data_IF_227638737341
#
_entry.id   IF_227638737341
#
_cell.length_a   1.000
_cell.length_b   1.000
_cell.length_c   1.000
_cell.angle_alpha   90.00
_cell.angle_beta   90.00
_cell.angle_gamma   90.00
#
_symmetry.space_group_name_H-M   'P 1'
#
loop_
_entity.id
_entity.type
_entity.pdbx_description
1 polymer ?
#
# COMPACT_ATOMS: atom_id res chain seq x y z
N UNK A 1 -15.76 2.61 3.00
CA UNK A 1 -13.69 3.63 2.72
C UNK A 1 -13.76 4.78 3.61
N UNK A 2 -14.49 5.31 2.60
CA UNK A 2 -14.60 7.00 3.32
C UNK A 2 -15.10 7.06 4.63
N UNK A 3 -15.81 5.89 5.15
CA UNK A 3 -16.02 5.68 6.79
C UNK A 3 -14.64 5.48 7.63
N UNK A 4 -13.70 4.84 6.80
CA UNK A 4 -12.39 4.06 7.23
C UNK A 4 -11.54 5.56 7.43
N UNK A 5 -12.00 6.30 6.71
CA UNK A 5 -10.76 7.19 5.98
C UNK A 5 -10.83 8.58 7.11
N UNK A 6 -12.19 8.64 8.03
CA UNK A 6 -12.65 9.40 8.58
C UNK A 6 -12.21 9.08 10.27
N UNK A 7 -12.03 7.96 10.59
CA UNK A 7 -11.85 7.47 11.52
C UNK A 7 -10.49 7.35 12.12
N UNK A 8 -9.70 6.99 10.76
CA UNK A 8 -8.16 7.00 10.68
C UNK A 8 -7.29 8.59 10.70
N UNK A 9 -8.30 9.95 10.28
CA UNK A 9 -7.93 11.07 11.14
C UNK A 9 -8.54 11.77 12.48
N UNK A 10 -9.92 11.13 13.04
CA UNK A 10 -10.03 11.26 14.21
C UNK A 10 -9.30 11.11 14.96
N UNK A 11 -8.06 9.68 14.77
CA UNK A 11 -7.38 9.56 15.82
C UNK A 11 -6.22 9.80 14.99
N UNK A 12 -5.66 10.59 14.68
CA UNK A 12 -5.03 10.99 14.53
C UNK A 12 -3.73 10.63 13.23
N UNK A 13 -3.94 9.39 12.94
CA UNK A 13 -3.70 9.15 11.69
C UNK A 13 -3.09 9.82 10.36
N UNK A 14 -1.98 9.25 9.86
CA UNK A 14 -1.76 9.54 8.60
C UNK A 14 -2.64 8.56 7.36
N UNK A 15 -3.04 9.25 6.32
CA UNK A 15 -3.34 8.44 4.60
C UNK A 15 -2.76 8.65 3.81
N UNK A 16 -2.15 7.45 2.95
CA UNK A 16 -1.01 7.71 2.05
C UNK A 16 -1.83 6.70 1.27
N UNK A 17 -1.62 7.12 0.04
CA UNK A 17 -2.29 6.33 -1.68
C UNK A 17 -1.40 6.05 -2.31
N UNK A 18 -0.79 4.83 -1.87
CA UNK A 18 0.52 4.40 -2.76
C UNK A 18 -0.17 3.30 -3.94
N UNK A 19 -0.19 4.22 -5.59
CA UNK A 19 -0.88 3.60 -6.35
C UNK A 19 -0.18 3.95 -8.02
N UNK A 20 -0.38 2.42 -8.39
CA UNK A 20 0.22 2.29 -9.38
C UNK A 20 -1.03 2.99 -10.65
N UNK A 21 -2.07 3.83 -10.78
CA UNK A 21 -2.70 4.72 -11.07
C UNK A 21 -1.59 5.93 -11.91
N UNK A 22 -2.65 7.25 -11.67
CA UNK A 22 -1.76 8.73 -11.90
C UNK A 22 -2.33 9.41 -11.39
N UNK A 23 -1.78 10.63 -11.18
CA UNK A 23 -2.23 11.76 -10.04
C UNK A 23 -3.95 12.56 -10.53
N UNK A 24 -4.16 12.37 -12.07
CA UNK A 24 -5.22 12.90 -12.48
C UNK A 24 -6.30 12.26 -12.33
N UNK A 25 -5.90 11.17 -12.24
CA UNK A 25 -7.10 10.21 -11.99
C UNK A 25 -7.58 10.23 -10.49
N UNK A 26 -6.74 9.94 -9.59
CA UNK A 26 -6.74 9.75 -8.16
C UNK A 26 -6.95 11.17 -7.69
N UNK A 27 -6.87 12.16 -8.41
CA UNK A 27 -7.62 13.62 -7.60
C UNK A 27 -8.79 13.63 -7.74
N UNK A 28 -9.63 13.53 -9.38
CA UNK A 28 -11.07 13.38 -9.93
C UNK A 28 -11.87 12.67 -8.75
N UNK A 29 -11.28 11.38 -8.67
CA UNK A 29 -11.63 10.59 -7.47
C UNK A 29 -11.94 11.07 -6.07
N UNK A 30 -11.08 11.74 -5.51
CA UNK A 30 -11.33 11.90 -4.33
C UNK A 30 -11.75 13.57 -4.33
N UNK A 31 -11.95 14.45 -5.10
CA UNK A 31 -12.75 15.48 -5.17
C UNK A 31 -14.02 15.57 -5.83
N UNK A 32 -14.25 14.23 -6.14
CA UNK A 32 -16.04 14.03 -6.62
C UNK A 32 -16.53 13.16 -5.27
N UNK A 33 -15.83 12.83 -4.42
CA UNK A 33 -16.16 12.22 -2.85
C UNK A 33 -15.69 13.36 -1.84
N UNK A 34 -15.36 14.20 -2.19
CA UNK A 34 -15.18 15.41 -1.01
C UNK A 34 -14.21 14.71 0.02
N UNK A 35 -12.95 13.63 -0.42
CA UNK A 35 -11.96 13.44 0.81
C UNK A 35 -11.16 13.70 0.72
N UNK A 36 -10.39 14.50 -0.69
CA UNK A 36 -9.09 14.84 -0.66
C UNK A 36 -8.29 15.49 0.33
N UNK A 37 -9.52 16.39 1.49
CA UNK A 37 -8.67 16.77 2.84
C UNK A 37 -8.51 15.36 3.34
N UNK A 38 -8.64 14.67 3.18
CA UNK A 38 -8.24 13.21 4.64
C UNK A 38 -7.10 12.43 3.92
N UNK A 39 -6.21 12.93 2.90
CA UNK A 39 -5.08 12.12 2.25
C UNK A 39 -3.97 12.89 2.43
N UNK A 40 -2.86 12.64 3.12
CA UNK A 40 -1.65 13.53 3.60
C UNK A 40 -1.12 13.10 2.68
N UNK A 41 -0.79 11.97 1.84
CA UNK A 41 0.39 11.80 0.93
C UNK A 41 -0.30 11.33 -0.02
N UNK A 42 0.28 11.10 -1.69
CA UNK A 42 0.01 10.22 -2.79
C UNK A 42 1.31 10.37 -3.28
N UNK A 43 1.59 9.16 -3.58
CA UNK A 43 2.58 8.40 -4.27
C UNK A 43 2.13 7.35 -5.60
N UNK A 44 2.30 7.92 -6.82
CA UNK A 44 2.01 7.63 -8.22
C UNK A 44 2.82 8.42 -9.11
N UNK A 45 2.24 7.66 -10.71
CA UNK A 45 2.70 7.90 -11.66
C UNK A 45 2.28 9.68 -12.12
N UNK A 46 3.75 10.82 -12.04
CA UNK A 46 2.93 12.01 -12.50
C UNK A 46 2.02 12.09 -14.19
N UNK A 47 0.94 12.94 -13.85
CA UNK A 47 0.57 13.24 -15.16
C UNK A 47 0.27 14.84 -15.37
N UNK A 48 0.12 15.17 -16.32
CA UNK A 48 -0.09 16.22 -17.15
C UNK A 48 -0.96 16.61 -18.40
N UNK A 49 -1.87 17.91 -18.26
CA UNK A 49 -2.64 18.11 -19.64
C UNK A 49 -1.82 18.90 -20.96
N UNK A 50 -1.55 18.41 -21.69
CA UNK A 50 -1.22 19.28 -23.23
C UNK A 50 -2.21 19.77 -22.96
N UNK A 51 -1.63 21.25 -23.97
CA UNK A 51 -2.42 22.42 -24.75
C UNK A 51 -3.58 21.79 -25.67
N UNK A 52 -3.27 20.78 -26.07
CA UNK A 52 -4.05 19.67 -27.28
C UNK A 52 -5.32 18.82 -26.63
N UNK A 53 -5.33 19.32 -25.19
CA UNK A 53 -5.94 18.70 -24.32
C UNK A 53 -5.73 17.22 -24.42
N UNK A 54 -4.55 16.66 -24.80
CA UNK A 54 -4.19 15.34 -24.92
C UNK A 54 -3.46 15.26 -22.77
N UNK A 55 -3.98 13.91 -22.05
CA UNK A 55 -3.54 13.52 -20.89
C UNK A 55 -1.94 12.55 -21.46
N UNK A 56 -1.17 13.40 -20.44
CA UNK A 56 0.31 12.67 -20.51
C UNK A 56 0.60 12.01 -19.03
N UNK A 57 0.86 10.34 -19.55
CA UNK A 57 1.52 9.92 -18.10
C UNK A 57 2.41 9.54 -17.86
N UNK A 58 3.53 9.88 -17.08
CA UNK A 58 4.91 9.60 -17.08
C UNK A 58 5.21 8.26 -15.76
N UNK A 59 6.54 8.14 -15.91
CA UNK A 59 6.13 6.88 -14.66
C UNK A 59 7.04 7.35 -13.56
N UNK A 60 6.58 7.17 -12.62
CA UNK A 60 7.34 7.48 -11.42
C UNK A 60 8.66 6.86 -11.08
N UNK A 61 9.16 5.69 -11.79
CA UNK A 61 10.56 5.25 -11.76
C UNK A 61 10.38 5.26 -13.47
N UNK A 62 11.57 6.41 -13.82
CA UNK A 62 12.02 6.45 -15.22
C UNK A 62 12.28 5.49 -15.69
N UNK A 63 12.14 5.43 -17.14
CA UNK A 63 12.80 4.42 -18.57
C UNK A 63 14.26 4.98 -18.33
N UNK A 64 15.13 5.83 -17.76
CA UNK A 64 16.34 6.18 -18.21
C UNK A 64 16.83 5.70 -17.11
N UNK A 65 15.98 4.79 -15.98
CA UNK A 65 17.46 4.45 -14.69
C UNK A 65 16.73 2.98 -15.05
N UNK A 66 17.92 1.83 -15.13
CA UNK A 66 17.98 0.69 -14.73
C UNK A 66 16.30 0.00 -13.99
N UNK A 67 15.56 -0.76 -14.02
CA UNK A 67 14.73 -1.58 -13.40
C UNK A 67 14.73 -1.77 -12.08
N UNK A 68 14.27 -1.12 -11.06
CA UNK A 68 14.57 -1.25 -9.56
C UNK A 68 14.57 -2.90 -8.68
N UNK A 69 15.53 -3.44 -9.60
CA UNK A 69 16.31 -4.86 -9.24
C UNK A 69 15.45 -5.68 -8.12
N UNK A 70 14.35 -5.37 -8.16
CA UNK A 70 13.62 -6.62 -7.45
C UNK A 70 13.45 -7.74 -7.51
N UNK A 71 13.34 -8.33 -6.39
CA UNK A 71 13.57 -10.05 -6.82
C UNK A 71 11.64 -10.05 -6.49
N UNK A 72 11.26 -9.33 -5.93
CA UNK A 72 9.18 -9.13 -5.80
C UNK A 72 8.62 -8.73 -7.32
N UNK A 73 7.85 -9.25 -7.85
CA UNK A 73 6.96 -8.49 -8.28
C UNK A 73 6.39 -7.43 -8.43
N UNK A 74 6.82 -6.49 -9.00
CA UNK A 74 6.46 -4.92 -8.94
C UNK A 74 6.26 -4.35 -10.78
N UNK A 75 5.63 -3.60 -10.75
CA UNK A 75 5.38 -2.66 -12.10
C UNK A 75 6.44 -2.00 -12.25
N UNK A 76 7.01 -1.45 -13.69
CA UNK A 76 8.33 -1.20 -13.94
C UNK A 76 8.01 0.28 -13.81
N UNK A 77 6.73 0.91 -13.54
CA UNK A 77 6.91 2.24 -13.57
C UNK A 77 6.78 3.00 -12.35
N UNK A 78 6.40 1.70 -11.77
CA UNK A 78 6.66 2.20 -10.43
C UNK A 78 6.75 1.19 -8.69
N UNK A 79 7.81 1.01 -7.98
CA UNK A 79 7.76 -0.12 -6.89
C UNK A 79 7.27 0.45 -5.61
N UNK A 80 6.10 0.07 -5.21
CA UNK A 80 5.58 0.28 -4.08
C UNK A 80 6.38 0.08 -2.55
N UNK A 81 7.08 -0.98 -2.72
CA UNK A 81 8.03 -1.55 -1.54
C UNK A 81 9.11 -0.89 -1.76
N UNK A 82 9.68 -0.22 -2.54
CA UNK A 82 10.47 0.93 -2.26
C UNK A 82 9.93 2.55 -1.97
N UNK A 83 8.75 3.07 -2.78
CA UNK A 83 8.49 3.58 -2.04
C UNK A 83 8.04 3.84 -0.91
N UNK A 84 7.50 2.77 -0.21
CA UNK A 84 7.06 2.85 0.99
C UNK A 84 8.27 3.34 1.82
N UNK A 85 9.03 2.19 1.66
CA UNK A 85 10.60 2.70 2.69
C UNK A 85 11.10 4.25 2.35
N UNK A 86 11.05 5.02 1.19
CA UNK A 86 11.69 6.33 0.55
C UNK A 86 10.56 6.59 1.74
N UNK A 87 9.59 6.78 1.31
CA UNK A 87 8.44 7.93 2.65
C UNK A 87 8.89 7.90 4.20
N UNK A 88 9.03 6.38 4.75
CA UNK A 88 9.55 6.39 5.70
C UNK A 88 10.59 6.59 5.86
N UNK A 89 12.02 6.91 4.83
CA UNK A 89 13.27 6.97 5.73
C UNK A 89 13.31 8.48 6.39
N UNK A 90 12.88 9.63 6.08
CA UNK A 90 13.07 10.66 7.17
C UNK A 90 12.82 10.90 8.28
N UNK A 91 11.63 9.84 8.42
CA UNK A 91 11.10 9.97 10.07
C UNK A 91 11.99 8.54 10.64
N UNK A 92 12.42 7.85 10.00
CA UNK A 92 13.73 6.81 10.87
C UNK A 92 14.47 7.46 11.11
N UNK A 93 15.09 8.12 10.05
CA UNK A 93 16.40 9.03 10.62
C UNK A 93 16.64 10.00 11.44
N UNK A 94 15.36 10.92 11.90
CA UNK A 94 15.17 11.35 13.06
C UNK A 94 14.83 10.81 14.35
N UNK A 95 14.72 9.15 14.37
CA UNK A 95 14.73 8.89 15.30
C UNK A 95 13.52 8.91 16.03
N UNK A 96 12.32 9.41 15.19
CA UNK A 96 10.95 9.84 16.13
C UNK A 96 10.32 8.12 15.64
N UNK A 97 9.85 7.46 16.65
CA UNK A 97 9.18 6.36 16.24
C UNK A 97 7.43 7.10 15.83
N UNK A 98 7.40 7.38 14.45
CA UNK A 98 6.71 8.31 13.79
C UNK A 98 5.39 7.30 13.67
N UNK A 99 5.58 6.47 13.33
CA UNK A 99 4.25 5.81 13.13
C UNK A 99 4.89 4.21 14.26
N UNK A 100 3.66 4.40 15.43
CA UNK A 100 3.29 2.88 16.30
C UNK A 100 3.16 1.87 15.16
N UNK A 101 2.17 1.87 14.27
CA UNK A 101 1.80 0.76 13.56
C UNK A 101 1.03 1.47 12.06
N UNK A 102 1.40 0.67 11.11
CA UNK A 102 1.34 0.70 9.50
C UNK A 102 -0.01 -0.60 9.37
N UNK A 103 -0.78 0.36 8.81
CA UNK A 103 -2.09 -0.60 8.16
C UNK A 103 -1.62 -0.49 6.35
N UNK A 104 -1.44 -1.73 5.47
CA UNK A 104 -1.09 -1.78 4.31
C UNK A 104 -2.82 -2.54 3.67
N UNK A 105 -3.36 -1.64 2.97
CA UNK A 105 -4.30 -2.08 2.21
C UNK A 105 -4.11 -2.26 0.33
N UNK A 106 -4.39 -3.54 0.47
CA UNK A 106 -3.84 -4.34 -1.21
C UNK A 106 -4.87 -5.19 -1.91
N UNK A 107 -4.56 -5.31 -2.82
CA UNK A 107 -5.24 -6.51 -3.32
C UNK A 107 -4.94 -7.09 -4.95
N UNK A 108 -3.78 -6.59 -5.57
CA UNK A 108 -2.79 -7.13 -6.55
C UNK A 108 -1.28 -7.44 -6.11
N UNK A 109 -0.49 -8.14 -6.79
CA UNK A 109 0.54 -8.73 -6.92
C UNK A 109 1.26 -7.57 -6.69
N UNK A 110 1.20 -6.31 -7.19
CA UNK A 110 2.37 -5.33 -6.70
C UNK A 110 2.00 -4.90 -4.94
N UNK A 111 1.48 -5.21 -4.84
CA UNK A 111 1.12 -4.87 -3.26
C UNK A 111 1.95 -6.25 -2.42
N UNK A 112 2.67 -6.91 -2.84
CA UNK A 112 3.15 -7.85 -2.19
C UNK A 112 4.85 -7.45 -1.64
N UNK A 113 5.37 -6.78 -2.89
CA UNK A 113 6.27 -5.95 -2.38
C UNK A 113 6.54 -5.04 -1.61
N UNK A 114 5.79 -4.23 -0.99
CA UNK A 114 5.71 -3.51 0.69
C UNK A 114 4.92 -4.38 1.49
N UNK A 115 4.47 -5.15 1.64
CA UNK A 115 3.82 -6.44 2.44
C UNK A 115 5.15 -6.89 2.97
N UNK A 116 6.58 -7.19 2.55
CA UNK A 116 7.54 -7.61 2.59
C UNK A 116 8.42 -6.50 3.43
N UNK A 117 8.12 -5.36 3.40
CA UNK A 117 8.61 -4.19 4.01
C UNK A 117 8.41 -4.14 5.91
N UNK A 118 7.07 -4.38 5.68
CA UNK A 118 6.25 -4.30 6.72
C UNK A 118 7.28 -4.73 8.42
N UNK A 119 6.94 -3.75 9.57
CA UNK A 119 7.31 -4.54 11.08
C UNK A 119 5.68 -5.94 11.23
N UNK A 120 6.90 -6.59 12.40
CA UNK A 120 5.66 -7.72 12.91
C UNK A 120 4.32 -6.81 13.79
N UNK A 121 4.47 -5.65 14.35
CA UNK A 121 3.11 -5.11 14.52
C UNK A 121 2.08 -4.44 13.78
N UNK A 122 2.60 -4.69 12.43
CA UNK A 122 1.76 -3.95 11.08
C UNK A 122 1.00 -4.95 10.97
N UNK A 123 0.04 -4.95 10.44
CA UNK A 123 -1.16 -5.22 9.75
C UNK A 123 -0.76 -4.97 7.73
N UNK A 124 -0.90 -6.38 6.84
CA UNK A 124 -1.14 -5.97 5.98
C UNK A 124 -2.99 -6.46 5.65
N UNK A 125 -3.60 -5.66 5.25
CA UNK A 125 -5.15 -6.11 4.70
C UNK A 125 -5.09 -6.46 3.51
N UNK A 126 -5.23 -7.99 3.11
CA UNK A 126 -5.47 -8.41 1.48
C UNK A 126 -6.70 -8.93 1.00
N UNK A 127 -7.46 -8.69 0.21
CA UNK A 127 -8.67 -8.69 -0.82
C UNK A 127 -8.28 -9.85 -1.07
N UNK A 128 -10.11 -10.42 -0.22
CA UNK A 128 -10.20 -11.93 -0.90
C UNK A 128 -10.69 -11.59 -1.94
N UNK A 129 -10.45 -12.71 -3.16
CA UNK A 129 -11.01 -13.54 -4.56
C UNK A 129 -9.61 -12.20 -5.40
N UNK A 130 -8.31 -11.75 -4.97
CA UNK A 130 -8.06 -11.06 -5.61
C UNK A 130 -6.48 -11.99 -5.88
N UNK A 131 -5.48 -11.34 -6.67
CA UNK A 131 -4.43 -11.98 -7.15
C UNK A 131 -2.94 -11.87 -5.89
N UNK A 132 -3.47 -11.20 -4.84
CA UNK A 132 -2.12 -11.34 -3.32
C UNK A 132 -2.99 -12.75 -2.95
N UNK A 133 -4.11 -12.52 -2.24
CA UNK A 133 -4.76 -13.51 -1.88
C UNK A 133 -4.10 -15.12 -2.31
N UNK A 134 -4.54 -15.08 -3.53
CA UNK A 134 -4.08 -16.18 -4.47
C UNK A 134 -2.58 -16.52 -4.25
N UNK A 135 -2.04 -15.73 -4.58
CA UNK A 135 -0.33 -15.60 -4.39
C UNK A 135 -0.11 -15.78 -2.52
N UNK A 136 -0.70 -15.63 -1.80
CA UNK A 136 -0.42 -15.85 -0.51
C UNK A 136 -0.67 -17.34 -0.43
N UNK A 137 -1.78 -18.00 -0.60
CA UNK A 137 -2.59 -19.22 -0.41
C UNK A 137 -2.16 -20.07 -1.77
N UNK A 138 -1.86 -19.97 -2.71
CA UNK A 138 -1.44 -21.20 -3.87
C UNK A 138 -0.16 -20.50 -4.29
N UNK A 139 0.62 -21.52 -3.89
CA UNK A 139 2.18 -21.34 -4.64
C UNK A 139 2.37 -21.95 -5.93
N UNK A 140 1.31 -22.19 -6.92
CA UNK A 140 1.43 -22.89 -8.05
C UNK A 140 0.65 -21.94 -8.75
N UNK A 141 -0.68 -21.48 -8.51
CA UNK A 141 -1.56 -20.84 -9.18
C UNK A 141 -1.52 -19.79 -10.00
N UNK A 142 -0.27 -19.12 -10.46
CA UNK A 142 0.35 -18.29 -11.64
C UNK A 142 0.71 -19.11 -12.59
N UNK A 143 0.04 -19.04 -13.50
CA UNK A 143 0.46 -19.15 -14.79
C UNK A 143 1.16 -18.75 -16.10
N UNK A 144 2.24 -18.70 -16.43
CA UNK A 144 2.91 -17.79 -17.04
C UNK A 144 2.36 -16.29 -17.51
N UNK A 145 1.02 -16.86 -18.47
CA UNK A 145 0.31 -16.02 -19.07
C UNK A 145 -0.68 -14.97 -18.48
N UNK A 146 -0.52 -15.23 -17.04
CA UNK A 146 -1.64 -14.04 -16.25
C UNK A 146 -0.50 -12.60 -15.87
N UNK A 147 0.85 -13.07 -16.00
CA UNK A 147 2.00 -12.23 -15.22
C UNK A 147 3.40 -12.02 -16.04
N UNK A 148 3.42 -12.40 -17.05
CA UNK A 148 4.65 -12.19 -18.17
C UNK A 148 6.12 -13.47 -16.90
N UNK A 149 6.23 -14.22 -17.08
CA UNK A 149 7.54 -14.55 -16.81
C UNK A 149 7.60 -15.26 -15.12
N UNK A 150 7.31 -16.61 -15.75
CA UNK A 150 7.42 -17.92 -14.36
C UNK A 150 8.57 -17.38 -13.41
N UNK A 151 10.04 -16.86 -13.71
CA UNK A 151 11.44 -16.78 -13.26
C UNK A 151 11.48 -15.78 -11.69
N UNK A 152 10.86 -14.56 -12.23
CA UNK A 152 10.47 -13.90 -10.51
C UNK A 152 9.63 -14.31 -10.01
N UNK A 153 8.39 -14.89 -10.19
CA UNK A 153 7.61 -15.77 -8.81
C UNK A 153 8.31 -16.64 -8.36
N UNK A 154 8.94 -17.76 -8.81
CA UNK A 154 9.66 -18.41 -8.03
C UNK A 154 10.49 -18.09 -6.92
N UNK A 155 11.38 -16.59 -7.14
CA UNK A 155 11.84 -15.87 -6.37
C UNK A 155 11.61 -15.07 -5.28
N UNK A 156 9.96 -15.18 -5.32
CA UNK A 156 9.16 -14.29 -4.21
C UNK A 156 8.65 -15.40 -3.24
N UNK A 157 9.47 -14.96 -1.71
CA UNK A 157 9.35 -15.67 -0.61
C UNK A 157 8.58 -15.02 0.33
N UNK A 158 7.57 -15.26 0.65
CA UNK A 158 6.08 -15.26 1.54
C UNK A 158 6.40 -14.85 2.98
N UNK A 159 7.40 -16.15 3.49
CA UNK A 159 7.91 -15.90 4.77
C UNK A 159 8.91 -14.71 4.95
N UNK A 160 8.81 -13.60 3.82
CA UNK A 160 9.40 -12.50 4.31
C UNK A 160 8.37 -11.52 4.51
N UNK A 161 7.11 -12.07 4.71
CA UNK A 161 5.96 -11.02 5.10
C UNK A 161 6.32 -11.02 6.77
N UNK A 162 6.49 -10.17 7.35
CA UNK A 162 6.48 -10.09 9.03
C UNK A 162 5.40 -9.82 9.77
N UNK A 163 4.58 -8.92 9.17
CA UNK A 163 3.09 -8.45 9.36
C UNK A 163 2.07 -9.31 9.39
N UNK A 164 1.39 -9.03 10.68
CA UNK A 164 -0.06 -10.17 10.71
C UNK A 164 -0.94 -9.91 9.08
N UNK A 165 -1.54 -10.57 8.64
CA UNK A 165 -2.32 -10.74 7.60
C UNK A 165 -3.96 -10.79 7.95
N UNK A 166 -4.56 -9.79 7.66
CA UNK A 166 -5.92 -9.69 7.81
C UNK A 166 -6.94 -9.81 6.29
N UNK A 167 -7.49 -10.44 5.80
CA UNK A 167 -8.03 -10.87 5.01
C UNK A 167 -9.64 -10.28 4.98
N UNK A 168 -9.64 -9.23 3.78
CA UNK A 168 -11.32 -8.73 3.85
C UNK A 168 -12.08 -8.67 2.23
N UNK A 169 -12.88 -8.52 2.42
CA UNK A 169 -14.00 -8.96 1.42
C UNK A 169 -14.68 -7.41 0.73
N UNK A 170 -15.17 -6.18 2.00
CA UNK A 170 -15.47 -5.22 1.28
C UNK A 170 -15.44 -4.06 2.31
N UNK A 171 -15.69 -2.88 2.88
CA UNK A 171 -15.25 -1.70 3.44
C UNK A 171 -15.56 -2.06 4.76
N UNK A 172 -16.57 -2.53 5.01
CA UNK A 172 -16.92 -2.68 6.31
C UNK A 172 -15.65 -3.52 7.23
N UNK A 173 -15.21 -4.89 6.66
CA UNK A 173 -14.47 -5.96 7.04
C UNK A 173 -12.97 -4.21 7.58
N UNK A 174 -12.58 -3.87 6.64
CA UNK A 174 -11.75 -3.07 6.82
C UNK A 174 -12.02 -1.61 7.93
N UNK A 175 -13.15 -1.06 8.15
CA UNK A 175 -13.59 0.00 8.94
C UNK A 175 -13.57 -0.63 10.33
N UNK A 176 -13.84 -2.17 10.33
CA UNK A 176 -13.92 -3.11 11.79
C UNK A 176 -12.22 -3.68 11.95
N UNK A 177 -11.33 -3.47 10.96
CA UNK A 177 -10.15 -3.99 11.55
C UNK A 177 -9.54 -2.88 12.04
N UNK A 178 -9.38 -1.46 11.50
CA UNK A 178 -9.07 -0.45 11.82
C UNK A 178 -9.88 0.36 13.10
N UNK A 179 -11.01 0.10 13.40
CA UNK A 179 -11.23 0.70 14.95
C UNK A 179 -10.46 -0.26 16.22
N UNK A 180 -10.57 -1.59 15.86
CA UNK A 180 -10.13 -3.04 16.88
C UNK A 180 -8.55 -2.31 17.28
N UNK A 181 -7.89 -2.22 16.02
CA UNK A 181 -6.60 -1.68 15.84
C UNK A 181 -6.25 -0.26 16.71
N UNK A 182 -7.57 0.88 16.79
CA UNK A 182 -7.10 1.72 17.77
C UNK A 182 -7.53 1.51 19.18
N UNK A 183 -8.95 0.63 19.23
CA UNK A 183 -9.23 0.07 20.61
C UNK A 183 -7.58 -1.11 21.25
N UNK A 184 -6.93 -1.37 20.81
CA UNK A 184 -6.11 -2.53 20.73
C UNK A 184 -5.13 -1.52 21.63
N UNK A 185 -4.64 -0.41 20.41
CA UNK A 185 -3.78 0.81 20.76
C UNK A 185 -3.76 1.90 21.91
N UNK A 186 -5.27 1.64 22.51
CA UNK A 186 -5.47 2.37 23.80
C UNK A 186 -4.88 1.59 24.76
N UNK A 187 -5.35 0.36 24.91
CA UNK A 187 -5.42 -0.95 25.77
C UNK A 187 -3.99 -0.55 26.38
N UNK A 188 -2.93 -0.65 25.23
CA UNK A 188 -1.76 -0.92 25.47
C UNK A 188 -1.24 0.31 26.17
N UNK A 189 -1.58 1.29 26.00
CA UNK A 189 -0.68 2.25 26.89
C UNK A 189 -1.77 2.62 28.20
N UNK A 190 -2.47 1.98 28.24
CA UNK A 190 -3.01 2.01 29.48
C UNK A 190 -2.55 0.99 30.71
N UNK A 191 -1.95 0.03 29.87
CA UNK A 191 -1.91 -0.92 30.82
C UNK A 191 0.07 -0.59 31.17
N UNK A 192 0.76 0.13 30.17
CA UNK A 192 2.16 1.07 30.35
C UNK A 192 1.92 1.97 31.99
N UNK A 193 1.12 2.90 31.91
CA UNK A 193 0.98 3.49 32.87
C UNK A 193 0.84 3.27 34.25
N UNK A 194 0.53 1.50 34.62
CA UNK A 194 0.37 0.77 35.90
C UNK A 194 1.69 0.54 36.51
#
# INVERSE_FOLDING_TARGET
MIETLKVIKKNHGDIIILSDANVVFIDIILKANKVDNLISQIITNPADWEDTGRLRVHRLHPTEIAPHGCLNKCALNICKGTELVNYLAPFIEQQENYYNQILYVGDSINDFCPATKMKSNDVVLVRKGYALERFLNSPGYFNDDDLGGSDKLKKMNRDKINARIVYWKDASDILNTVKNEFELAVAAETVEDI
#
